data_IF_355533207027
#
_entry.id   IF_355533207027
#
_cell.length_a   1.000
_cell.length_b   1.000
_cell.length_c   1.000
_cell.angle_alpha   90.00
_cell.angle_beta   90.00
_cell.angle_gamma   90.00
#
_symmetry.space_group_name_H-M   'P 1'
#
loop_
_entity.id
_entity.type
_entity.pdbx_description
1 polymer ?
#
# COMPACT_ATOMS: atom_id res chain seq x y z
N UNK A 1 -21.62 15.05 -1.28
CA UNK A 1 -22.60 14.13 -2.41
C UNK A 1 -21.51 14.52 -3.59
N UNK A 2 -20.28 14.05 -4.24
CA UNK A 2 -19.77 14.26 -5.43
C UNK A 2 -20.69 13.89 -6.84
N UNK A 3 -20.42 14.78 -7.69
CA UNK A 3 -21.67 14.36 -8.59
C UNK A 3 -20.13 13.90 -10.00
N UNK A 4 -20.18 12.92 -10.03
CA UNK A 4 -19.45 12.04 -11.39
C UNK A 4 -20.11 13.05 -12.48
N UNK A 5 -19.45 13.54 -13.75
CA UNK A 5 -19.57 13.30 -14.73
C UNK A 5 -19.76 12.16 -15.11
N UNK A 6 -21.38 12.15 -15.96
CA UNK A 6 -21.65 11.01 -16.83
C UNK A 6 -20.79 10.90 -18.30
N UNK A 7 -19.73 10.37 -18.01
CA UNK A 7 -19.01 9.37 -19.04
C UNK A 7 -19.68 8.38 -19.38
N UNK A 8 -20.28 8.77 -20.72
CA UNK A 8 -20.07 7.34 -21.89
C UNK A 8 -18.97 6.60 -22.33
N UNK A 9 -19.21 5.50 -21.15
CA UNK A 9 -17.76 4.45 -21.48
C UNK A 9 -18.62 3.04 -21.42
N UNK A 10 -18.27 1.83 -22.04
CA UNK A 10 -17.65 0.54 -21.57
C UNK A 10 -17.57 0.61 -19.44
N UNK A 11 -17.27 1.03 -19.30
CA UNK A 11 -16.28 1.28 -17.80
C UNK A 11 -17.81 2.15 -17.37
N UNK A 12 -17.96 1.00 -16.11
CA UNK A 12 -19.07 2.14 -14.75
C UNK A 12 -18.52 1.94 -13.47
N UNK A 13 -18.64 3.12 -13.00
CA UNK A 13 -17.99 3.30 -11.49
C UNK A 13 -19.11 3.59 -10.61
N UNK A 14 -19.18 2.39 -9.61
CA UNK A 14 -20.26 2.29 -8.82
C UNK A 14 -19.77 2.65 -6.97
N UNK A 15 -19.85 2.94 -6.17
CA UNK A 15 -19.66 3.01 -4.82
C UNK A 15 -20.49 1.67 -4.42
N UNK A 16 -19.78 1.00 -4.00
CA UNK A 16 -20.09 -0.40 -2.92
C UNK A 16 -19.93 -0.32 -1.77
N UNK A 17 -20.70 -0.45 -0.62
CA UNK A 17 -20.16 -0.60 0.63
C UNK A 17 -20.78 -1.91 1.28
N UNK A 18 -20.10 -2.30 1.90
CA UNK A 18 -19.98 -3.50 2.81
C UNK A 18 -18.94 -4.60 3.22
N UNK A 19 -18.75 -5.34 3.69
CA UNK A 19 -17.70 -6.22 4.46
C UNK A 19 -16.70 -6.69 2.85
N UNK A 20 -15.33 -6.63 2.92
CA UNK A 20 -14.29 -7.05 1.61
C UNK A 20 -14.49 -8.65 1.79
N UNK A 21 -14.15 -9.33 3.41
CA UNK A 21 -15.05 -10.58 3.30
C UNK A 21 -15.40 -11.47 2.68
N UNK A 22 -16.94 -10.75 2.77
CA UNK A 22 -18.15 -11.59 2.22
C UNK A 22 -17.75 -11.09 0.71
N UNK A 23 -17.35 -10.18 0.24
CA UNK A 23 -17.01 -9.69 -1.17
C UNK A 23 -16.20 -10.75 -1.85
N UNK A 24 -15.26 -11.21 -0.88
CA UNK A 24 -14.08 -12.51 -1.18
C UNK A 24 -15.01 -13.27 -1.69
N UNK A 25 -16.28 -14.10 -0.95
CA UNK A 25 -16.85 -15.31 -0.94
C UNK A 25 -17.62 -15.59 -1.54
N UNK A 26 -18.15 -14.42 -2.41
CA UNK A 26 -19.40 -14.06 -3.16
C UNK A 26 -19.45 -14.47 -4.55
N UNK A 27 -19.78 -15.63 -5.31
CA UNK A 27 -19.74 -15.69 -6.64
C UNK A 27 -20.07 -15.05 -8.04
N UNK A 28 -20.40 -13.78 -7.74
CA UNK A 28 -20.93 -12.49 -8.52
C UNK A 28 -19.19 -11.85 -8.53
N UNK A 29 -18.24 -12.12 -7.35
CA UNK A 29 -16.83 -11.58 -8.15
C UNK A 29 -16.00 -12.17 -8.18
N UNK A 30 -16.22 -13.77 -9.01
CA UNK A 30 -15.41 -14.50 -9.30
C UNK A 30 -14.90 -13.89 -10.77
N UNK A 31 -12.53 -13.91 -10.15
CA UNK A 31 -12.59 -13.34 -11.17
C UNK A 31 -12.22 -11.88 -11.12
N UNK A 32 -12.81 -11.54 -10.52
CA UNK A 32 -12.45 -9.73 -10.26
C UNK A 32 -11.45 -9.34 -9.38
N UNK A 33 -10.47 -8.18 -9.46
CA UNK A 33 -9.26 -7.86 -9.22
C UNK A 33 -9.82 -6.79 -8.01
N UNK A 34 -9.22 -7.51 -6.54
CA UNK A 34 -9.62 -6.43 -5.06
C UNK A 34 -8.51 -5.62 -5.11
N UNK A 35 -7.94 -4.35 -5.38
CA UNK A 35 -7.39 -3.14 -5.02
C UNK A 35 -7.46 -2.96 -3.41
N UNK A 36 -6.66 -2.83 -2.58
CA UNK A 36 -6.67 -2.37 -1.72
C UNK A 36 -5.29 -1.29 -1.13
N UNK A 37 -5.20 -0.47 -0.05
CA UNK A 37 -3.66 0.22 -0.05
C UNK A 37 -3.70 -0.72 1.01
N UNK A 38 -1.99 -0.61 1.33
CA UNK A 38 -1.37 -1.43 1.74
C UNK A 38 -0.06 -0.88 2.10
N UNK A 39 0.70 -1.19 3.06
CA UNK A 39 1.51 -0.39 3.70
C UNK A 39 2.89 -0.46 2.44
N UNK A 40 4.08 0.19 2.54
CA UNK A 40 5.06 0.42 1.35
C UNK A 40 5.94 -0.58 1.57
N UNK A 41 5.72 -1.00 2.50
CA UNK A 41 6.72 -3.05 3.09
C UNK A 41 5.83 -4.16 1.87
N UNK A 42 4.52 -3.59 2.03
CA UNK A 42 3.95 -4.76 1.67
C UNK A 42 2.83 -5.80 2.58
N UNK A 43 3.15 -5.02 4.00
CA UNK A 43 2.31 -6.42 5.16
C UNK A 43 1.57 -5.08 5.60
N UNK A 44 0.43 -5.47 6.53
CA UNK A 44 -0.68 -5.10 6.99
C UNK A 44 0.18 -4.91 8.92
N UNK A 45 0.69 -4.22 8.78
CA UNK A 45 1.20 -3.60 10.52
C UNK A 45 -0.21 -2.35 11.49
N UNK A 46 -0.43 -3.18 12.59
CA UNK A 46 -1.58 -2.36 13.36
C UNK A 46 -1.04 -1.07 13.37
N UNK A 47 0.02 -0.86 13.59
CA UNK A 47 0.94 1.02 13.68
C UNK A 47 1.92 0.94 13.54
N UNK A 48 2.81 1.79 13.35
CA UNK A 48 4.55 1.95 12.70
C UNK A 48 5.31 1.27 13.76
N UNK A 49 5.24 1.13 14.89
CA UNK A 49 6.16 0.51 15.62
C UNK A 49 6.15 -1.48 15.74
N UNK A 50 5.02 -1.67 14.91
CA UNK A 50 5.16 -3.05 15.08
C UNK A 50 6.05 -3.57 13.80
N UNK A 51 6.88 -4.86 14.10
CA UNK A 51 7.85 -5.01 12.98
C UNK A 51 7.26 -6.24 12.82
N UNK A 52 7.74 -7.26 11.25
CA UNK A 52 7.69 -8.57 10.67
C UNK A 52 7.47 -9.53 11.40
N UNK A 53 8.07 -9.27 12.55
CA UNK A 53 8.75 -10.51 13.75
C UNK A 53 7.31 -10.70 14.24
N UNK A 54 6.69 -9.59 14.41
CA UNK A 54 5.15 -10.07 15.00
C UNK A 54 4.38 -10.99 14.43
N UNK A 55 4.88 -11.15 13.11
CA UNK A 55 4.17 -12.55 12.04
C UNK A 55 2.61 -12.25 11.87
N UNK A 56 2.36 -13.07 10.70
CA UNK A 56 1.06 -12.87 10.31
C UNK A 56 -0.37 -12.62 10.58
N UNK A 57 0.07 -13.49 12.02
CA UNK A 57 -1.08 -14.09 13.10
C UNK A 57 -1.95 -12.53 13.70
N UNK A 58 -1.49 -11.60 13.58
CA UNK A 58 -2.15 -10.37 13.97
C UNK A 58 -2.99 -9.70 13.22
N UNK A 59 -3.23 -10.11 12.14
CA UNK A 59 -4.25 -9.60 10.40
C UNK A 59 -5.43 -10.23 10.89
N UNK A 60 -5.78 -11.30 12.43
CA UNK A 60 -7.12 -12.03 12.59
C UNK A 60 -7.44 -10.78 13.58
N UNK A 61 -7.05 -9.66 14.17
CA UNK A 61 -7.28 -8.89 15.25
C UNK A 61 -7.59 -7.62 14.81
N UNK A 62 -7.20 -7.34 13.27
CA UNK A 62 -7.25 -5.75 12.75
C UNK A 62 -8.57 -6.54 12.09
N UNK A 63 -9.67 -5.70 11.89
CA UNK A 63 -11.17 -5.69 11.20
C UNK A 63 -11.42 -4.71 10.70
N UNK A 64 -10.07 -3.98 9.99
CA UNK A 64 -10.18 -2.76 8.62
C UNK A 64 -9.91 -3.73 7.52
N UNK A 65 -10.09 -3.13 6.07
CA UNK A 65 -10.40 -3.58 5.05
C UNK A 65 -8.90 -4.67 4.17
N UNK A 66 -7.64 -4.10 4.66
CA UNK A 66 -6.68 -4.30 4.52
C UNK A 66 -5.87 -5.75 4.43
N UNK A 67 -6.12 -5.59 6.14
CA UNK A 67 -5.55 -7.19 6.75
C UNK A 67 -6.61 -8.49 6.28
N UNK A 68 -8.02 -7.92 6.20
CA UNK A 68 -9.35 -8.99 5.92
C UNK A 68 -9.05 -9.66 4.16
N UNK A 69 -8.20 -8.55 3.50
CA UNK A 69 -7.56 -8.90 1.98
C UNK A 69 -6.35 -9.85 1.90
N UNK A 70 -5.51 -9.15 3.14
CA UNK A 70 -4.31 -10.04 3.06
C UNK A 70 -5.00 -11.50 3.75
N UNK A 71 -5.93 -11.85 4.27
CA UNK A 71 -5.98 -12.35 5.14
C UNK A 71 -6.25 -13.57 3.93
N UNK A 72 -7.03 -13.09 2.99
CA UNK A 72 -8.17 -13.95 2.08
C UNK A 72 -6.75 -14.18 0.81
N UNK A 73 -5.63 -13.71 0.74
CA UNK A 73 -4.73 -14.21 -0.06
C UNK A 73 -3.60 -14.45 0.71
N UNK A 74 -3.55 -15.13 1.89
CA UNK A 74 -2.61 -15.68 2.94
C UNK A 74 -1.13 -16.57 2.75
N UNK A 75 -1.60 -16.71 1.43
CA UNK A 75 -0.33 -17.48 0.71
C UNK A 75 0.98 -16.37 0.73
N UNK A 76 0.66 -15.24 -0.16
CA UNK A 76 1.19 -14.28 -0.33
C UNK A 76 1.66 -13.30 0.67
N UNK A 77 0.75 -13.38 1.99
CA UNK A 77 0.64 -12.15 2.96
C UNK A 77 2.24 -13.56 4.00
N UNK A 78 2.18 -14.53 3.57
CA UNK A 78 3.01 -15.62 4.15
C UNK A 78 4.32 -15.30 3.85
N UNK A 79 4.63 -15.09 2.08
CA UNK A 79 5.72 -15.41 1.41
C UNK A 79 6.22 -13.98 1.42
N UNK A 80 5.64 -12.77 1.87
CA UNK A 80 6.35 -11.04 1.99
C UNK A 80 6.61 -11.28 3.22
N UNK A 81 6.13 -11.74 4.56
CA UNK A 81 6.96 -12.16 4.93
C UNK A 81 7.74 -12.52 5.33
N UNK A 82 8.12 -13.86 5.37
CA UNK A 82 9.07 -14.74 5.57
C UNK A 82 9.98 -15.33 4.47
N UNK A 83 9.39 -15.12 3.34
CA UNK A 83 10.01 -15.99 2.10
C UNK A 83 10.80 -14.69 0.99
N UNK A 84 9.91 -13.78 0.82
CA UNK A 84 10.82 -12.60 -0.11
C UNK A 84 12.45 -12.68 -0.09
N UNK A 85 12.83 -12.61 -1.17
CA UNK A 85 14.21 -12.57 -1.46
C UNK A 85 14.56 -11.00 -1.46
N UNK A 86 14.87 -10.46 -0.30
CA UNK A 86 16.08 -9.22 -0.41
C UNK A 86 17.09 -8.98 -1.12
N UNK A 87 17.58 -10.08 -1.32
CA UNK A 87 19.35 -10.13 -1.80
C UNK A 87 19.88 -10.40 -0.86
N UNK A 88 19.99 -9.77 -0.01
CA UNK A 88 20.75 -10.01 1.36
C UNK A 88 20.43 -10.80 2.64
N UNK A 89 19.47 -11.09 2.58
CA UNK A 89 18.41 -11.88 3.31
C UNK A 89 16.91 -12.80 2.70
N UNK A 90 16.31 -13.96 3.13
CA UNK A 90 15.03 -14.21 3.15
C UNK A 90 14.03 -13.90 3.96
N UNK A 91 13.16 -13.45 3.85
CA UNK A 91 12.05 -12.47 4.76
C UNK A 91 12.83 -11.23 5.50
N UNK A 92 11.26 -10.53 5.40
CA UNK A 92 11.20 -9.17 6.48
C UNK A 92 11.62 -9.09 7.73
N UNK A 93 12.57 -8.36 8.33
CA UNK A 93 12.54 -8.02 9.63
C UNK A 93 12.50 -6.64 9.79
N UNK A 94 12.76 -6.38 11.05
CA UNK A 94 13.13 -5.01 11.52
C UNK A 94 13.86 -4.07 10.94
N UNK A 95 15.22 -5.07 10.58
CA UNK A 95 16.26 -4.15 10.32
C UNK A 95 15.97 -4.14 8.55
N UNK A 96 15.94 -5.19 7.76
CA UNK A 96 15.34 -4.96 6.45
C UNK A 96 14.18 -5.36 6.03
N UNK A 97 13.56 -4.27 5.23
CA UNK A 97 11.96 -4.64 4.73
C UNK A 97 12.30 -4.19 3.31
N UNK A 98 11.07 -4.71 2.78
CA UNK A 98 10.64 -3.97 0.87
C UNK A 98 10.52 -2.66 1.64
N UNK A 99 10.80 -1.45 0.53
CA UNK A 99 10.37 -0.15 0.46
C UNK A 99 9.83 0.16 -1.24
N UNK A 100 8.49 -0.03 -1.50
CA UNK A 100 7.68 -0.11 -2.34
C UNK A 100 8.16 1.80 -3.07
N UNK A 101 8.50 2.41 -1.99
CA UNK A 101 8.51 4.38 -2.18
C UNK A 101 10.36 4.28 -2.65
N UNK A 102 11.18 3.50 -2.78
CA UNK A 102 12.44 4.10 -2.97
C UNK A 102 12.44 4.07 -4.37
N UNK A 103 12.10 4.30 -5.19
CA UNK A 103 12.60 5.04 -6.54
C UNK A 103 11.82 5.94 -6.68
N UNK A 104 10.35 6.34 -5.67
CA UNK A 104 9.61 7.31 -5.71
C UNK A 104 10.78 8.53 -5.18
N UNK A 105 11.23 8.09 -3.79
CA UNK A 105 11.98 8.70 -2.85
C UNK A 105 13.30 9.43 -3.56
N UNK A 106 13.70 8.21 -4.16
CA UNK A 106 14.97 8.88 -5.12
C UNK A 106 14.62 9.80 -6.24
N UNK A 107 13.48 9.49 -7.05
CA UNK A 107 13.13 10.83 -8.14
C UNK A 107 12.63 12.42 -7.27
N UNK A 108 12.25 11.97 -6.02
CA UNK A 108 12.33 13.25 -5.15
C UNK A 108 12.98 14.11 -4.50
N UNK A 109 14.11 13.17 -4.37
CA UNK A 109 15.29 13.39 -3.25
C UNK A 109 14.77 13.28 -2.00
N UNK A 110 14.27 12.31 -1.43
CA UNK A 110 14.12 11.69 0.06
C UNK A 110 15.53 10.99 0.81
N UNK A 111 16.80 11.40 -0.10
CA UNK A 111 17.88 10.65 0.50
C UNK A 111 18.44 10.96 2.14
N UNK A 112 17.88 11.90 2.76
CA UNK A 112 18.28 12.92 3.72
C UNK A 112 17.09 12.41 4.73
N UNK A 113 15.65 11.79 4.25
CA UNK A 113 14.52 11.66 5.01
C UNK A 113 14.34 12.99 5.00
N UNK A 114 14.43 13.87 4.70
CA UNK A 114 13.79 15.24 4.18
C UNK A 114 12.03 15.42 4.41
N UNK A 115 11.83 14.72 3.51
CA UNK A 115 10.10 14.53 2.72
C UNK A 115 9.21 13.69 3.56
N UNK A 116 9.70 12.30 4.15
CA UNK A 116 9.32 11.50 5.52
C UNK A 116 10.51 10.44 5.78
N UNK A 117 10.21 10.09 6.63
CA UNK A 117 10.88 8.57 6.94
C UNK A 117 9.71 6.96 7.25
N UNK A 118 10.81 6.33 6.87
CA UNK A 118 9.99 5.13 6.75
C UNK A 118 9.67 4.24 8.09
N UNK A 119 8.91 3.92 8.19
CA UNK A 119 8.89 3.02 9.36
C UNK A 119 8.06 1.82 9.52
N UNK A 120 8.18 0.73 9.45
CA UNK A 120 8.05 -0.44 9.36
C UNK A 120 6.58 -0.42 8.54
N UNK A 121 7.01 -0.21 7.16
CA UNK A 121 6.17 -0.06 5.93
C UNK A 121 5.46 1.56 5.94
N UNK A 122 5.22 2.22 6.78
CA UNK A 122 4.83 3.72 7.01
C UNK A 122 5.37 5.10 6.22
N UNK A 123 5.02 5.59 5.63
CA UNK A 123 5.88 7.09 4.99
C UNK A 123 5.42 8.02 6.14
N UNK A 124 6.03 8.21 6.81
CA UNK A 124 5.70 9.36 8.31
C UNK A 124 6.10 10.40 7.29
N UNK A 125 5.87 11.50 6.74
CA UNK A 125 5.56 12.57 5.99
C UNK A 125 5.58 13.90 6.76
N UNK A 126 6.67 14.75 6.66
CA UNK A 126 6.34 16.39 7.40
C UNK A 126 5.37 16.85 6.68
N UNK A 127 4.99 17.78 7.39
CA UNK A 127 4.54 19.30 6.44
C UNK A 127 5.22 20.28 5.69
N UNK A 128 6.04 20.19 6.20
CA UNK A 128 7.55 20.65 5.06
C UNK A 128 7.57 20.07 3.75
N UNK A 129 8.19 18.48 4.09
CA UNK A 129 8.29 17.26 2.86
C UNK A 129 7.33 17.63 1.97
N UNK A 130 5.81 17.25 2.29
CA UNK A 130 4.56 17.26 1.64
C UNK A 130 4.48 18.31 0.65
N UNK A 131 4.63 19.92 1.22
CA UNK A 131 4.88 21.04 0.56
C UNK A 131 6.01 21.20 -0.65
N UNK A 132 7.07 20.31 -0.56
CA UNK A 132 7.96 20.05 -1.12
C UNK A 132 8.00 19.56 -2.27
N UNK A 133 7.19 17.80 -2.11
CA UNK A 133 6.46 17.29 -3.00
C UNK A 133 5.67 17.96 -3.69
N UNK A 134 4.64 18.33 -3.21
CA UNK A 134 3.47 19.21 -3.77
C UNK A 134 4.39 20.27 -5.15
N UNK A 135 5.37 20.97 -4.63
CA UNK A 135 6.12 21.84 -5.48
C UNK A 135 6.59 21.14 -6.47
N UNK A 136 7.17 20.33 -6.33
CA UNK A 136 8.37 19.65 -7.49
C UNK A 136 7.21 19.04 -8.39
N UNK A 137 6.13 18.62 -8.13
CA UNK A 137 4.54 17.69 -8.64
C UNK A 137 4.11 18.29 -10.16
N UNK A 138 3.91 20.06 -9.31
CA UNK A 138 3.36 21.60 -10.05
C UNK A 138 4.40 21.36 -11.02
N UNK A 139 5.53 21.33 -11.29
CA UNK A 139 6.68 21.73 -12.24
C UNK A 139 6.33 20.72 -13.14
N UNK A 140 5.79 19.18 -13.12
CA UNK A 140 5.76 18.40 -13.76
C UNK A 140 5.18 18.59 -15.17
N UNK A 141 4.95 18.12 -16.41
CA UNK A 141 4.36 18.39 -17.63
C UNK A 141 3.53 17.03 -17.85
N UNK A 142 2.55 17.11 -17.92
CA UNK A 142 1.61 16.15 -17.96
C UNK A 142 2.24 14.81 -19.18
N UNK A 143 3.23 15.11 -20.12
CA UNK A 143 4.04 14.26 -20.55
C UNK A 143 5.09 13.56 -19.56
N UNK A 144 5.35 13.85 -18.68
CA UNK A 144 6.30 13.20 -17.81
C UNK A 144 5.29 12.18 -17.03
N UNK A 145 3.88 12.45 -16.16
CA UNK A 145 3.33 11.61 -15.40
C UNK A 145 2.45 10.63 -15.95
N UNK A 146 2.09 10.74 -17.45
CA UNK A 146 0.90 10.33 -17.84
C UNK A 146 0.71 9.08 -19.33
N UNK A 147 2.13 8.60 -19.08
CA UNK A 147 3.03 7.67 -20.13
C UNK A 147 1.76 6.39 -20.31
#
# INVERSE_FOLDING_TARGET
>A
MVRFKKYHSKIKVSEEIGNVQKFHQQESNHGAFFQVASQFNLLEMDNPYRTPEAGVSIYEYDATQEPACAVACGAETIYRNYFIDLKTQIGQTSDKQVDCLADIGKELGNENEDLWTMSNGYALATKEGLVNISRQLAKLSPDEYEW
#
